data_IF_966757206663
#
_entry.id   IF_966757206663
#
_cell.length_a   1.000
_cell.length_b   1.000
_cell.length_c   1.000
_cell.angle_alpha   90.00
_cell.angle_beta   90.00
_cell.angle_gamma   90.00
#
_symmetry.space_group_name_H-M   'P 1'
#
loop_
_entity.id
_entity.type
_entity.pdbx_description
1 polymer ?
#
# COMPACT_ATOMS: atom_id res chain seq x y z
N UNK A 1 23.48 -6.41 -31.80
CA UNK A 1 24.27 -6.77 -32.74
C UNK A 1 24.73 -5.38 -33.26
N UNK A 2 23.60 -4.67 -33.96
CA UNK A 2 23.95 -3.15 -34.40
C UNK A 2 25.00 -2.40 -33.72
N UNK A 3 24.72 -2.02 -32.33
CA UNK A 3 25.72 -1.50 -31.84
C UNK A 3 27.47 -2.49 -31.47
N UNK A 4 27.60 -3.36 -31.71
CA UNK A 4 28.96 -4.24 -31.93
C UNK A 4 29.54 -3.50 -33.16
N UNK A 5 28.65 -4.10 -34.62
CA UNK A 5 29.04 -3.65 -35.75
C UNK A 5 29.21 -1.88 -36.11
N UNK A 6 28.49 -0.91 -35.36
CA UNK A 6 29.09 0.14 -35.18
C UNK A 6 30.09 0.49 -34.31
N UNK A 7 30.58 -0.24 -33.54
CA UNK A 7 32.02 0.21 -32.68
C UNK A 7 32.65 -0.51 -33.52
N UNK A 8 32.63 -1.64 -34.09
CA UNK A 8 33.76 -2.17 -34.83
C UNK A 8 34.02 -0.86 -36.72
N UNK A 9 32.75 -0.68 -37.28
CA UNK A 9 33.18 0.21 -38.08
C UNK A 9 33.92 1.55 -37.77
N UNK A 10 33.65 2.00 -36.61
CA UNK A 10 34.41 2.99 -36.35
C UNK A 10 35.98 2.71 -36.09
N UNK A 11 36.29 1.70 -35.66
CA UNK A 11 37.65 1.40 -35.30
C UNK A 11 38.31 1.01 -36.76
N UNK A 12 37.54 -0.03 -37.22
CA UNK A 12 38.24 -0.36 -38.54
C UNK A 12 38.34 -0.10 -39.72
N UNK A 13 36.78 1.01 -39.80
CA UNK A 13 36.80 1.67 -40.92
C UNK A 13 35.83 0.47 -42.05
N UNK A 14 35.64 -0.53 -42.41
CA UNK A 14 34.74 -1.50 -42.60
C UNK A 14 34.22 -1.89 -42.62
N UNK A 15 32.73 -1.84 -43.33
CA UNK A 15 31.20 -2.14 -43.30
C UNK A 15 31.00 -3.41 -43.15
N UNK A 16 31.53 -4.63 -43.77
CA UNK A 16 30.96 -6.12 -43.45
C UNK A 16 31.96 -6.24 -42.03
N UNK A 17 30.52 -7.03 -41.90
CA UNK A 17 30.88 -7.90 -40.34
C UNK A 17 32.06 -8.79 -40.52
N UNK A 18 32.26 -9.69 -41.00
CA UNK A 18 33.65 -10.45 -41.14
C UNK A 18 34.69 -10.05 -41.41
N UNK A 19 35.25 -8.87 -42.37
CA UNK A 19 36.26 -7.73 -42.48
C UNK A 19 36.72 -7.33 -41.31
N UNK A 20 35.61 -7.31 -40.53
CA UNK A 20 36.01 -6.29 -39.02
C UNK A 20 36.38 -7.55 -38.48
N UNK A 21 36.01 -8.44 -38.10
CA UNK A 21 36.17 -9.62 -37.50
C UNK A 21 37.77 -9.74 -37.46
N UNK A 22 37.70 -9.82 -38.97
CA UNK A 22 39.34 -10.43 -39.66
C UNK A 22 40.47 -9.04 -39.51
N UNK A 23 39.82 -8.08 -39.19
CA UNK A 23 40.98 -6.89 -38.98
C UNK A 23 41.13 -6.73 -37.60
N UNK A 24 40.21 -7.14 -36.76
CA UNK A 24 40.23 -7.06 -35.31
C UNK A 24 41.20 -8.24 -34.88
N UNK A 25 40.92 -9.76 -35.13
CA UNK A 25 42.22 -10.76 -35.22
C UNK A 25 43.38 -9.97 -35.37
N UNK A 26 43.82 -9.51 -36.77
CA UNK A 26 44.82 -9.45 -37.21
C UNK A 26 46.05 -8.66 -36.73
N UNK A 27 44.97 -7.41 -36.06
CA UNK A 27 45.77 -6.55 -35.30
C UNK A 27 45.46 -6.40 -33.56
N UNK A 28 46.13 -6.58 -32.63
CA UNK A 28 46.39 -6.50 -31.48
C UNK A 28 45.80 -5.20 -30.80
N UNK A 29 46.69 -3.85 -31.41
CA UNK A 29 46.16 -2.90 -31.15
C UNK A 29 44.64 -2.26 -31.51
N UNK A 30 44.09 -2.98 -32.89
CA UNK A 30 43.05 -2.51 -32.85
C UNK A 30 41.94 -3.07 -32.01
N UNK A 31 42.21 -4.41 -31.86
CA UNK A 31 41.32 -5.32 -30.26
C UNK A 31 41.13 -4.23 -29.30
N UNK A 32 41.97 -3.93 -29.02
CA UNK A 32 42.23 -3.13 -27.36
C UNK A 32 41.54 -2.13 -27.85
N UNK A 33 41.63 -1.34 -28.78
CA UNK A 33 40.43 0.50 -29.04
C UNK A 33 39.12 0.12 -29.27
N UNK A 34 39.22 -1.20 -29.99
CA UNK A 34 37.81 -2.07 -29.83
C UNK A 34 36.95 -2.07 -28.72
N UNK A 35 37.76 -3.09 -27.88
CA UNK A 35 37.35 -3.67 -26.40
C UNK A 35 37.12 -1.67 -25.83
N UNK A 36 38.20 -0.57 -25.36
CA UNK A 36 37.64 0.39 -24.81
C UNK A 36 36.23 1.08 -25.44
N UNK A 37 35.75 1.51 -26.18
CA UNK A 37 35.01 1.82 -26.93
C UNK A 37 33.40 1.23 -27.00
N UNK A 38 33.59 -0.26 -27.11
CA UNK A 38 32.55 -0.86 -26.54
C UNK A 38 32.58 -1.03 -24.65
N UNK A 39 33.33 -0.95 -24.28
CA UNK A 39 32.88 -0.92 -22.67
C UNK A 39 32.54 0.45 -22.18
N UNK A 40 32.83 1.75 -22.94
CA UNK A 40 32.57 2.86 -22.85
C UNK A 40 31.26 3.28 -23.08
N UNK A 41 31.06 2.61 -24.41
CA UNK A 41 29.00 2.55 -25.05
C UNK A 41 28.68 2.34 -24.44
N UNK A 42 29.11 0.59 -23.49
CA UNK A 42 28.02 -0.39 -22.81
C UNK A 42 28.01 0.71 -21.35
N UNK A 43 28.78 1.54 -20.64
CA UNK A 43 28.69 2.30 -19.55
C UNK A 43 27.46 3.80 -20.23
N UNK A 44 27.96 4.13 -21.00
CA UNK A 44 26.40 4.86 -21.95
C UNK A 44 25.36 4.35 -21.68
N UNK A 45 24.83 2.96 -22.56
CA UNK A 45 23.60 2.45 -22.38
C UNK A 45 23.36 2.03 -20.95
N UNK A 46 23.93 1.69 -20.04
CA UNK A 46 23.36 1.26 -18.54
C UNK A 46 23.45 3.19 -18.03
N UNK A 47 23.69 3.94 -17.96
CA UNK A 47 23.25 5.29 -17.56
C UNK A 47 22.45 5.46 -17.91
N UNK A 48 21.65 5.20 -19.31
CA UNK A 48 20.54 5.99 -20.11
C UNK A 48 19.58 4.90 -19.36
N UNK A 49 19.74 3.52 -19.00
CA UNK A 49 18.65 2.77 -18.37
C UNK A 49 18.86 2.96 -17.13
N UNK A 50 19.60 3.81 -16.36
CA UNK A 50 19.40 4.22 -15.06
C UNK A 50 18.55 5.55 -14.79
N UNK A 51 18.92 6.39 -16.34
CA UNK A 51 18.05 6.97 -16.01
C UNK A 51 16.61 7.33 -16.12
N UNK A 52 16.60 6.22 -17.31
CA UNK A 52 14.96 5.85 -17.43
C UNK A 52 14.25 5.04 -16.51
N UNK A 53 14.92 4.20 -15.43
CA UNK A 53 14.19 3.68 -14.51
C UNK A 53 14.35 4.47 -12.80
N UNK A 54 14.95 5.77 -13.09
CA UNK A 54 15.36 6.77 -11.72
C UNK A 54 13.83 7.48 -12.33
N UNK A 55 13.46 7.66 -13.35
CA UNK A 55 12.39 8.29 -14.05
C UNK A 55 11.24 7.65 -13.81
N UNK A 56 10.96 6.60 -13.97
CA UNK A 56 9.70 5.15 -13.81
C UNK A 56 9.67 5.50 -12.36
N UNK A 57 10.88 4.89 -11.25
CA UNK A 57 10.79 5.06 -10.42
C UNK A 57 9.71 6.34 -9.23
N UNK A 58 10.56 7.74 -10.30
CA UNK A 58 9.75 8.99 -9.62
C UNK A 58 8.44 8.91 -9.44
N UNK A 59 7.90 8.67 -11.16
CA UNK A 59 6.65 8.53 -11.60
C UNK A 59 5.84 7.68 -10.69
N UNK A 60 6.31 6.47 -10.41
CA UNK A 60 5.26 5.43 -9.51
C UNK A 60 5.32 5.96 -8.04
N UNK A 61 6.65 6.65 -7.53
CA UNK A 61 6.43 6.94 -5.87
C UNK A 61 5.51 7.92 -6.24
N UNK A 62 5.28 9.13 -7.09
CA UNK A 62 4.61 10.36 -7.42
C UNK A 62 2.97 10.12 -7.29
N UNK A 63 2.70 8.58 -8.05
CA UNK A 63 1.53 7.94 -8.06
C UNK A 63 1.23 7.36 -6.83
N UNK A 64 1.91 6.84 -5.94
CA UNK A 64 2.05 6.24 -4.75
C UNK A 64 1.41 7.05 -3.89
N UNK A 65 2.13 8.16 -4.03
CA UNK A 65 2.15 9.40 -2.64
C UNK A 65 0.97 10.29 -3.43
N UNK A 66 0.44 10.12 -4.42
CA UNK A 66 -1.01 10.92 -4.80
C UNK A 66 -2.37 10.15 -3.80
N UNK A 67 -2.44 10.82 -2.48
CA UNK A 67 -3.21 10.46 -1.39
C UNK A 67 -4.46 11.47 -1.55
N UNK A 68 -5.20 10.20 -2.56
CA UNK A 68 -6.65 11.16 -2.91
C UNK A 68 -7.45 10.87 -1.03
N UNK A 69 -7.55 11.98 -1.02
CA UNK A 69 -8.71 12.07 -0.06
C UNK A 69 -9.73 10.77 0.39
N UNK A 70 -10.25 10.72 -0.34
CA UNK A 70 -11.33 10.11 -0.75
C UNK A 70 -11.10 8.31 -0.54
N UNK A 71 -9.88 7.97 -0.41
CA UNK A 71 -9.18 6.72 -0.58
C UNK A 71 -8.65 6.83 1.00
N UNK A 72 -8.53 7.73 1.66
CA UNK A 72 -7.91 7.67 3.36
C UNK A 72 -8.49 8.03 4.04
N UNK A 73 -10.31 8.56 4.01
CA UNK A 73 -11.17 8.48 4.32
C UNK A 73 -11.24 6.85 4.52
N UNK A 74 -12.06 6.41 3.24
CA UNK A 74 -13.03 5.17 2.51
C UNK A 74 -12.35 4.53 3.88
N UNK A 75 -11.52 3.70 4.42
CA UNK A 75 -11.06 3.26 4.75
C UNK A 75 -11.20 2.76 6.44
N UNK A 76 -11.52 4.09 6.99
CA UNK A 76 -11.86 4.46 8.58
C UNK A 76 -13.44 4.37 8.23
N UNK A 77 -14.34 4.13 7.33
CA UNK A 77 -15.04 4.75 7.40
C UNK A 77 -16.22 3.55 6.83
N UNK A 78 -15.58 2.65 6.34
CA UNK A 78 -16.09 1.10 6.14
C UNK A 78 -15.73 0.11 7.79
N UNK A 79 -14.83 0.70 8.54
CA UNK A 79 -14.61 -0.07 9.97
C UNK A 79 -15.93 0.44 11.04
N UNK A 80 -15.97 1.94 10.77
CA UNK A 80 -16.83 2.74 11.57
C UNK A 80 -18.29 1.86 11.30
N UNK A 81 -18.60 1.76 9.75
CA UNK A 81 -19.81 1.35 9.32
C UNK A 81 -20.42 -0.08 10.22
N UNK A 82 -19.10 -0.85 9.65
CA UNK A 82 -18.94 -2.48 10.63
C UNK A 82 -19.26 -2.51 11.87
N UNK A 83 -18.56 -1.77 12.29
CA UNK A 83 -18.84 -1.73 14.06
C UNK A 83 -20.08 -1.15 14.37
N UNK A 84 -20.72 -0.28 13.91
CA UNK A 84 -22.12 0.18 14.10
C UNK A 84 -23.35 -0.79 13.81
N UNK A 85 -23.44 -1.41 12.45
CA UNK A 85 -24.14 -2.48 12.01
C UNK A 85 -23.90 -3.93 13.24
N UNK A 86 -22.78 -4.02 13.44
CA UNK A 86 -22.40 -5.23 14.50
C UNK A 86 -23.31 -4.87 15.80
N UNK A 87 -22.80 -4.00 16.16
CA UNK A 87 -23.64 -3.35 17.35
C UNK A 87 -25.27 -3.06 17.72
N UNK A 88 -25.93 -2.71 16.59
CA UNK A 88 -27.15 -2.71 16.04
C UNK A 88 -27.26 -4.65 15.81
N UNK A 89 -27.14 -4.98 15.42
CA UNK A 89 -27.48 -6.32 15.44
C UNK A 89 -27.33 -7.32 16.58
N UNK A 90 -26.27 -7.17 17.30
CA UNK A 90 -26.13 -7.78 18.65
C UNK A 90 -27.19 -7.24 19.60
N UNK A 91 -27.36 -6.17 19.46
CA UNK A 91 -28.43 -5.40 20.21
C UNK A 91 -29.46 -5.74 19.76
N UNK A 92 -30.23 -5.75 18.67
CA UNK A 92 -31.48 -6.52 18.34
C UNK A 92 -31.92 -7.91 18.83
N UNK A 93 -30.64 -9.00 18.85
CA UNK A 93 -30.61 -9.93 19.07
C UNK A 93 -30.92 -10.06 20.73
N UNK A 94 -29.77 -9.65 21.50
CA UNK A 94 -30.37 -9.29 22.81
C UNK A 94 -31.33 -8.81 23.21
N UNK A 95 -31.88 -7.78 22.34
CA UNK A 95 -33.27 -7.04 22.65
C UNK A 95 -34.34 -8.49 22.63
N UNK A 96 -34.45 -9.38 21.47
CA UNK A 96 -35.39 -10.02 20.96
C UNK A 96 -35.59 -11.35 22.26
N UNK A 97 -34.00 -11.99 22.43
CA UNK A 97 -33.93 -12.29 24.08
C UNK A 97 -34.51 -12.41 25.13
N UNK A 98 -34.88 -11.12 25.30
CA UNK A 98 -35.15 -10.68 26.77
C UNK A 98 -36.53 -9.89 26.79
N UNK A 99 -37.29 -9.74 25.38
CA UNK A 99 -38.62 -9.55 25.26
C UNK A 99 -39.40 -10.40 24.51
N UNK A 100 -39.19 -11.26 23.68
CA UNK A 100 -39.44 -12.50 22.89
C UNK A 100 -39.14 -13.68 22.99
N UNK A 101 -38.43 -14.29 24.18
CA UNK A 101 -37.51 -15.45 24.49
C UNK A 101 -37.69 -16.35 23.40
N UNK A 102 -39.15 -16.91 23.00
CA UNK A 102 -39.73 -17.98 22.19
C UNK A 102 -38.96 -17.47 20.68
N UNK A 103 -38.84 -16.71 20.36
CA UNK A 103 -37.42 -16.52 19.22
C UNK A 103 -36.10 -16.85 19.27
N UNK A 104 -35.95 -16.84 20.31
CA UNK A 104 -34.63 -16.61 20.75
C UNK A 104 -33.40 -18.14 20.12
N UNK A 105 -33.87 -19.10 19.72
CA UNK A 105 -33.83 -20.42 18.85
C UNK A 105 -33.44 -19.85 17.41
N UNK A 106 -34.56 -19.66 16.96
CA UNK A 106 -34.82 -19.11 14.96
C UNK A 106 -33.51 -18.21 15.42
N UNK A 107 -33.49 -16.94 15.95
CA UNK A 107 -32.49 -15.62 15.85
C UNK A 107 -31.28 -16.16 15.96
N UNK A 108 -30.79 -16.97 16.87
CA UNK A 108 -29.46 -17.46 16.48
C UNK A 108 -29.05 -18.38 15.49
N UNK A 109 -30.18 -19.38 15.24
CA UNK A 109 -29.84 -19.92 14.24
C UNK A 109 -30.22 -19.29 12.51
N UNK A 110 -30.47 -17.73 12.20
CA UNK A 110 -31.01 -16.91 12.00
C UNK A 110 -29.06 -16.77 11.61
N UNK A 111 -28.26 -16.32 12.67
CA UNK A 111 -27.18 -15.90 12.81
C UNK A 111 -26.01 -16.75 11.83
N UNK A 112 -26.45 -18.22 11.92
CA UNK A 112 -25.31 -18.97 11.30
C UNK A 112 -25.48 -18.59 10.35
N UNK A 113 -26.71 -18.62 9.14
CA UNK A 113 -26.83 -18.07 7.97
C UNK A 113 -26.01 -17.09 7.47
N UNK A 114 -26.33 -16.14 8.08
CA UNK A 114 -25.48 -14.69 7.58
C UNK A 114 -23.40 -14.91 8.15
N UNK A 115 -23.28 -16.07 8.61
CA UNK A 115 -21.69 -16.35 9.05
C UNK A 115 -21.07 -15.92 7.58
N UNK A 116 -21.27 -16.36 6.39
CA UNK A 116 -20.57 -16.38 5.07
C UNK A 116 -20.51 -14.97 4.69
N UNK A 117 -21.44 -13.91 4.64
CA UNK A 117 -21.43 -12.61 4.51
C UNK A 117 -20.49 -11.85 5.59
N UNK A 118 -20.69 -12.14 6.76
CA UNK A 118 -19.90 -12.09 7.79
C UNK A 118 -18.12 -12.07 7.42
N UNK A 119 -17.97 -13.51 7.56
CA UNK A 119 -16.73 -14.04 6.58
C UNK A 119 -15.45 -13.26 6.38
N UNK A 120 -16.45 -12.65 5.06
CA UNK A 120 -16.47 -11.76 3.73
C UNK A 120 -15.78 -10.41 4.19
N UNK A 121 -16.71 -9.77 5.26
CA UNK A 121 -16.59 -8.61 5.69
C UNK A 121 -15.37 -8.50 6.39
N UNK A 122 -15.18 -9.19 7.40
CA UNK A 122 -14.18 -9.19 8.58
C UNK A 122 -12.86 -9.71 7.73
N UNK A 123 -12.96 -10.30 6.55
CA UNK A 123 -11.91 -10.82 6.05
C UNK A 123 -10.96 -9.30 5.32
N UNK A 124 -11.81 -8.41 4.50
CA UNK A 124 -11.96 -7.47 4.29
C UNK A 124 -11.18 -6.24 4.96
N UNK A 125 -11.69 -6.49 6.56
CA UNK A 125 -11.59 -5.14 7.55
C UNK A 125 -9.95 -6.19 8.23
N UNK A 126 -9.80 -7.19 7.90
CA UNK A 126 -8.58 -8.27 8.36
C UNK A 126 -7.03 -7.14 7.93
N UNK A 127 -7.30 -7.38 6.92
CA UNK A 127 -6.21 -6.75 5.88
C UNK A 127 -6.41 -5.09 5.66
N UNK A 128 -7.07 -4.65 6.09
CA UNK A 128 -7.01 -3.02 6.32
C UNK A 128 -6.21 -2.87 7.25
N UNK A 129 -6.74 -3.37 8.41
CA UNK A 129 -6.16 -3.04 10.13
C UNK A 129 -4.89 -3.94 9.86
N UNK A 130 -4.13 -5.01 9.23
CA UNK A 130 -3.35 -5.20 8.99
C UNK A 130 -2.03 -4.48 8.06
N UNK A 131 -2.74 -3.71 7.10
CA UNK A 131 -1.72 -2.92 5.90
C UNK A 131 -1.86 -1.58 7.11
N UNK A 132 -2.61 -0.76 7.40
CA UNK A 132 -2.50 0.14 8.85
C UNK A 132 -1.66 -0.27 10.19
N UNK A 133 -1.28 -1.21 10.08
CA UNK A 133 -0.35 -1.53 10.95
C UNK A 133 0.53 -1.38 10.85
N UNK A 134 1.33 -1.84 9.58
CA UNK A 134 2.67 -1.80 8.70
C UNK A 134 2.96 -0.48 8.70
N UNK A 135 1.80 0.42 8.18
CA UNK A 135 2.12 1.56 8.02
C UNK A 135 2.45 2.65 9.22
N UNK A 136 1.74 2.22 9.89
CA UNK A 136 2.04 2.83 11.37
C UNK A 136 3.70 2.13 12.22
N UNK A 137 4.19 0.78 11.65
CA UNK A 137 5.41 0.50 12.27
C UNK A 137 6.36 0.94 11.08
N UNK A 138 6.25 1.22 10.02
CA UNK A 138 7.11 2.04 9.04
C UNK A 138 6.97 3.62 9.36
N UNK A 139 6.86 3.91 10.86
CA UNK A 139 6.57 5.48 11.29
C UNK A 139 5.68 6.25 10.56
N UNK A 140 4.80 6.40 10.37
CA UNK A 140 4.06 7.23 9.18
C UNK A 140 3.16 7.45 10.32
N UNK A 141 3.14 8.08 11.28
CA UNK A 141 2.29 9.49 12.19
C UNK A 141 1.23 8.56 13.05
N UNK A 142 1.93 8.76 14.31
CA UNK A 142 1.17 8.66 15.41
C UNK A 142 0.06 9.83 15.00
N UNK A 143 -1.05 10.00 14.47
CA UNK A 143 -2.12 11.47 14.74
C UNK A 143 -2.48 11.62 15.93
N UNK A 144 -2.12 12.88 16.81
CA UNK A 144 -2.32 13.52 17.31
C UNK A 144 -3.78 13.68 17.96
N UNK A 145 -4.74 14.30 16.78
CA UNK A 145 -5.80 14.17 16.70
C UNK A 145 -6.63 13.05 17.29
N UNK A 146 -6.60 11.91 16.74
CA UNK A 146 -7.23 10.62 17.60
C UNK A 146 -7.02 10.60 19.20
N UNK A 147 -5.70 10.61 19.45
CA UNK A 147 -5.70 10.62 21.24
C UNK A 147 -7.00 12.25 21.65
N UNK A 148 -6.68 13.09 21.11
CA UNK A 148 -7.34 14.80 21.60
C UNK A 148 -8.80 14.10 21.61
N UNK A 149 -9.22 13.43 20.45
CA UNK A 149 -10.58 13.11 20.63
C UNK A 149 -11.12 12.11 21.26
N UNK A 150 -9.97 11.09 21.81
CA UNK A 150 -10.72 10.16 22.88
C UNK A 150 -10.20 11.02 24.13
N UNK A 151 -9.57 11.94 24.57
CA UNK A 151 -9.69 12.46 25.66
C UNK A 151 -10.59 13.59 25.82
N UNK A 152 -11.24 14.34 25.08
CA UNK A 152 -12.42 14.81 25.16
C UNK A 152 -13.86 14.22 25.31
N UNK A 153 -13.82 13.17 24.81
CA UNK A 153 -14.80 12.20 25.00
C UNK A 153 -14.68 11.94 26.40
N UNK A 154 -13.48 10.86 26.86
CA UNK A 154 -13.43 10.58 28.18
C UNK A 154 -13.74 11.77 29.23
N UNK A 155 -12.96 12.87 28.70
CA UNK A 155 -13.43 14.08 29.90
C UNK A 155 -15.07 14.33 29.63
N UNK A 156 -15.77 14.16 28.83
CA UNK A 156 -17.40 14.51 28.54
C UNK A 156 -18.28 13.90 29.48
N UNK A 157 -17.81 12.57 29.24
CA UNK A 157 -18.41 11.03 29.90
C UNK A 157 -18.15 11.64 31.66
N UNK A 158 -16.59 11.73 32.16
CA UNK A 158 -16.31 12.28 33.49
C UNK A 158 -17.51 13.20 33.98
N UNK A 159 -17.41 14.17 33.45
CA UNK A 159 -18.68 15.84 33.75
C UNK A 159 -19.96 15.29 33.52
N UNK A 160 -20.21 14.32 32.64
CA UNK A 160 -21.79 13.84 33.33
C UNK A 160 -22.00 13.33 34.07
N UNK A 161 -21.22 12.39 34.50
CA UNK A 161 -21.18 11.44 35.90
C UNK A 161 -20.67 12.71 37.13
N UNK A 162 -20.07 13.34 37.28
CA UNK A 162 -19.80 14.53 37.92
C UNK A 162 -20.97 15.77 38.67
N UNK A 163 -21.48 15.89 37.47
CA UNK A 163 -22.71 16.04 37.47
C UNK A 163 -24.19 15.89 38.03
N UNK A 164 -24.07 14.64 37.83
CA UNK A 164 -25.16 13.60 38.71
C UNK A 164 -24.81 13.58 40.28
N UNK A 165 -23.50 13.45 40.52
CA UNK A 165 -23.63 13.49 42.08
C UNK A 165 -23.52 15.08 43.19
N UNK A 166 -23.81 15.54 42.04
CA UNK A 166 -24.12 17.11 42.92
C UNK A 166 -25.41 17.30 42.90
N UNK A 167 -26.54 16.74 42.69
CA UNK A 167 -27.88 17.53 42.97
C UNK A 167 -28.71 16.41 43.70
N UNK A 168 -27.87 16.14 45.81
CA UNK A 168 -28.67 15.39 46.06
C UNK A 168 -28.18 16.35 47.48
N UNK A 169 -28.70 17.82 47.89
CA UNK A 169 -28.51 18.24 49.33
C UNK A 169 -29.28 19.87 48.88
N UNK A 170 -30.48 19.92 49.31
CA UNK A 170 -31.56 20.94 49.03
C UNK A 170 -32.86 20.56 49.08
#
# INVERSE_FOLDING_TARGET
MQTALEVGKKVTGMESEDDIVTALKADPALLLEYQSKAADRAVEMYRAENERLATINQTIQTEVKSEDAYVRRMRPTFGYIMAVTWGLQMGAIAWTIINTPEYAAEVVTAMVSLSTIWSVGLAVLGVYVYGRSGEKKAGVQSNPAGMAALSRMAGGIGKVFAKSSGKSSG
#
